data_IF_835193494323
#
_entry.id   IF_835193494323
#
_cell.length_a   1.000
_cell.length_b   1.000
_cell.length_c   1.000
_cell.angle_alpha   90.00
_cell.angle_beta   90.00
_cell.angle_gamma   90.00
#
_symmetry.space_group_name_H-M   'P 1'
#
loop_
_entity.id
_entity.type
_entity.pdbx_description
1 polymer ?
#
# COMPACT_ATOMS: atom_id res chain seq x y z
N UNK A 1 14.46 11.13 -45.54
CA UNK A 1 15.99 10.85 -44.39
C UNK A 1 15.44 10.60 -43.10
N UNK A 2 15.04 9.22 -42.89
CA UNK A 2 14.47 8.81 -41.41
C UNK A 2 15.23 8.88 -40.37
N UNK A 3 15.22 10.10 -39.72
CA UNK A 3 16.06 10.07 -38.33
C UNK A 3 15.47 8.49 -37.19
N UNK A 4 16.46 7.76 -37.43
CA UNK A 4 16.41 6.90 -36.32
C UNK A 4 16.61 7.19 -35.04
N UNK A 5 15.46 7.44 -33.76
CA UNK A 5 15.89 7.62 -32.35
C UNK A 5 16.68 6.93 -31.86
N UNK A 6 17.75 7.81 -31.69
CA UNK A 6 18.94 6.84 -30.84
C UNK A 6 18.15 6.39 -29.70
N UNK A 7 19.11 4.97 -29.22
CA UNK A 7 18.30 4.30 -28.21
C UNK A 7 19.95 3.53 -27.26
N UNK A 8 19.39 3.30 -26.31
CA UNK A 8 20.26 3.19 -25.49
C UNK A 8 20.82 1.47 -25.27
N UNK A 9 21.82 1.30 -24.66
CA UNK A 9 21.79 -0.21 -24.32
C UNK A 9 20.58 -1.25 -24.44
N UNK A 10 20.22 -1.40 -24.23
CA UNK A 10 18.64 -2.12 -23.67
C UNK A 10 17.70 -2.28 -25.03
N UNK A 11 18.29 -1.26 -26.20
CA UNK A 11 17.39 -1.01 -27.31
C UNK A 11 16.42 0.15 -26.97
N UNK A 12 16.27 0.59 -25.63
CA UNK A 12 15.06 1.61 -25.66
C UNK A 12 15.08 2.73 -25.76
N UNK A 13 14.25 3.84 -26.53
CA UNK A 13 14.45 5.48 -26.90
C UNK A 13 15.25 6.17 -26.00
N UNK A 14 15.58 7.01 -26.42
CA UNK A 14 16.84 7.95 -25.44
C UNK A 14 15.69 8.36 -24.33
N UNK A 15 14.58 9.16 -25.31
CA UNK A 15 13.54 9.77 -24.15
C UNK A 15 12.99 9.72 -23.69
N UNK A 16 13.02 8.13 -23.47
CA UNK A 16 11.85 7.37 -22.93
C UNK A 16 12.50 6.47 -21.68
N UNK A 17 14.00 6.89 -21.64
CA UNK A 17 14.99 6.38 -20.64
C UNK A 17 14.80 7.67 -19.61
N UNK A 18 15.16 8.88 -20.30
CA UNK A 18 15.27 10.02 -20.04
C UNK A 18 13.92 10.63 -18.93
N UNK A 19 12.84 10.46 -19.41
CA UNK A 19 11.82 10.60 -18.73
C UNK A 19 11.37 9.75 -17.33
N UNK A 20 12.36 8.55 -18.54
CA UNK A 20 11.73 7.50 -16.86
C UNK A 20 13.01 7.83 -15.78
N UNK A 21 13.95 7.97 -16.13
CA UNK A 21 14.90 9.10 -14.79
C UNK A 21 14.17 9.71 -13.89
N UNK A 22 13.65 10.91 -14.39
CA UNK A 22 13.23 12.28 -14.31
C UNK A 22 12.08 11.79 -13.37
N UNK A 23 11.58 10.73 -13.48
CA UNK A 23 10.21 10.14 -13.15
C UNK A 23 10.70 9.60 -11.75
N UNK A 24 11.64 8.70 -11.66
CA UNK A 24 12.31 8.14 -10.69
C UNK A 24 13.05 9.10 -9.67
N UNK A 25 14.32 10.19 -10.27
CA UNK A 25 14.44 11.13 -9.56
C UNK A 25 13.25 12.13 -8.76
N UNK A 26 12.15 12.32 -9.21
CA UNK A 26 11.10 13.25 -8.71
C UNK A 26 10.39 12.01 -7.29
N UNK A 27 10.30 10.87 -7.88
CA UNK A 27 9.76 10.23 -6.74
C UNK A 27 10.44 9.75 -5.33
N UNK A 28 12.00 9.99 -5.77
CA UNK A 28 13.11 9.94 -4.03
C UNK A 28 12.76 11.48 -3.97
N UNK A 29 12.77 12.68 -4.60
CA UNK A 29 12.32 13.64 -3.81
C UNK A 29 11.42 13.96 -3.17
N UNK A 30 10.21 13.14 -3.61
CA UNK A 30 9.42 13.87 -3.44
C UNK A 30 8.46 12.46 -2.22
N UNK A 31 9.38 11.33 -1.97
CA UNK A 31 9.03 9.97 -1.64
C UNK A 31 8.54 10.50 -0.23
N UNK A 32 7.22 9.65 -0.12
CA UNK A 32 6.28 9.59 1.71
C UNK A 32 6.76 8.33 2.08
N UNK A 33 7.25 8.60 3.50
CA UNK A 33 7.54 7.51 4.39
C UNK A 33 6.31 7.59 5.62
N UNK A 34 5.30 6.19 5.63
CA UNK A 34 4.72 5.98 6.63
C UNK A 34 5.15 5.96 8.37
N UNK A 35 6.06 5.63 8.41
CA UNK A 35 7.08 5.29 9.85
C UNK A 35 7.31 6.40 10.57
N UNK A 36 7.80 7.98 9.27
CA UNK A 36 8.15 9.28 10.38
C UNK A 36 6.93 10.22 9.62
N UNK A 37 6.26 10.22 8.67
CA UNK A 37 5.31 11.15 8.20
C UNK A 37 4.05 10.86 8.77
N UNK A 38 3.60 9.97 9.60
CA UNK A 38 2.31 9.85 10.51
C UNK A 38 2.39 9.59 11.76
N UNK A 39 1.99 10.15 12.84
CA UNK A 39 1.81 10.55 13.92
C UNK A 39 0.94 8.77 14.48
N UNK A 40 1.46 7.93 14.30
CA UNK A 40 0.91 6.50 14.85
C UNK A 40 0.68 6.70 16.13
N UNK A 41 1.24 6.91 17.14
CA UNK A 41 0.79 7.22 18.17
C UNK A 41 -0.18 8.38 18.87
N UNK A 42 -0.86 9.20 17.58
CA UNK A 42 -2.39 10.21 18.15
C UNK A 42 -3.04 9.31 18.39
N UNK A 43 -3.99 10.15 18.84
CA UNK A 43 -5.26 9.47 20.28
C UNK A 43 -5.84 8.23 19.38
N UNK A 44 -5.93 9.52 18.01
CA UNK A 44 -6.87 9.53 17.17
C UNK A 44 -6.89 7.91 16.12
N UNK A 45 -5.42 7.40 16.42
CA UNK A 45 -5.05 6.44 15.51
C UNK A 45 -4.63 5.28 17.06
N UNK A 46 -5.50 5.09 17.98
CA UNK A 46 -5.11 4.46 19.14
C UNK A 46 -6.36 3.35 18.79
N UNK A 47 -6.14 2.40 19.13
CA UNK A 47 -7.12 0.61 18.58
C UNK A 47 -7.27 0.00 20.04
N UNK A 48 -8.79 1.08 20.07
CA UNK A 48 -9.21 0.46 21.71
C UNK A 48 -10.10 -0.24 21.60
N UNK A 49 -10.53 -1.19 22.91
CA UNK A 49 -11.87 -1.94 22.36
C UNK A 49 -13.14 -1.41 22.96
N UNK A 50 -14.09 -1.68 22.27
CA UNK A 50 -15.40 -0.41 22.65
C UNK A 50 -15.08 0.27 21.54
N UNK A 51 -14.59 0.72 21.40
CA UNK A 51 -14.68 2.53 20.44
C UNK A 51 -15.54 2.27 19.54
N UNK A 52 -16.70 3.47 19.07
CA UNK A 52 -17.84 3.21 18.34
C UNK A 52 -17.23 3.63 17.50
N UNK A 53 -16.45 4.12 16.93
CA UNK A 53 -15.53 5.03 15.95
C UNK A 53 -15.45 3.25 14.81
N UNK A 54 -15.46 1.82 15.32
CA UNK A 54 -15.69 0.80 14.40
C UNK A 54 -17.03 0.24 13.95
N UNK A 55 -18.13 1.37 14.71
CA UNK A 55 -19.52 0.72 14.04
C UNK A 55 -19.29 0.74 12.36
N UNK A 56 -20.20 -0.04 11.87
CA UNK A 56 -20.08 0.29 10.31
C UNK A 56 -20.49 1.51 9.64
N UNK A 57 -20.06 2.50 8.81
CA UNK A 57 -21.35 3.21 8.29
C UNK A 57 -22.09 2.93 7.27
N UNK A 58 -23.31 3.46 6.99
CA UNK A 58 -24.39 2.80 6.14
C UNK A 58 -23.59 2.56 4.76
N UNK A 59 -22.71 3.44 4.60
CA UNK A 59 -21.92 3.22 3.48
C UNK A 59 -21.12 1.96 3.16
N UNK A 60 -21.30 1.17 4.26
CA UNK A 60 -20.67 0.07 4.30
C UNK A 60 -21.79 -1.14 3.58
N UNK A 61 -21.49 -2.41 3.08
CA UNK A 61 -22.75 -3.27 2.29
C UNK A 61 -22.99 -4.12 3.77
N UNK A 62 -23.06 -4.51 4.71
CA UNK A 62 -22.56 -5.12 5.97
C UNK A 62 -23.60 -3.90 7.29
N UNK A 63 -22.73 -2.48 7.00
CA UNK A 63 -23.59 -1.38 7.63
C UNK A 63 -24.91 -1.28 7.21
N UNK A 64 -24.76 -0.79 6.04
CA UNK A 64 -26.66 -0.59 5.96
C UNK A 64 -27.59 -1.71 5.92
N UNK A 65 -26.91 -2.88 6.34
CA UNK A 65 -28.13 -3.88 6.43
C UNK A 65 -28.86 -4.25 7.58
N UNK A 66 -29.88 -4.34 7.41
CA UNK A 66 -30.84 -4.35 8.92
C UNK A 66 -30.51 -5.22 10.17
N UNK A 67 -30.17 -6.60 9.82
CA UNK A 67 -29.45 -7.80 10.62
C UNK A 67 -28.34 -7.15 11.04
N UNK A 68 -27.13 -6.46 10.44
CA UNK A 68 -26.21 -5.75 11.60
C UNK A 68 -27.13 -5.07 12.02
N UNK A 69 -27.65 -3.62 11.90
CA UNK A 69 -28.35 -3.02 12.90
C UNK A 69 -28.95 -3.30 14.03
N UNK A 70 -29.47 -4.37 13.92
CA UNK A 70 -30.27 -5.02 15.31
C UNK A 70 -29.47 -5.72 15.84
N UNK A 71 -28.15 -5.94 15.53
CA UNK A 71 -27.04 -6.88 16.73
C UNK A 71 -26.74 -5.81 17.98
N UNK A 72 -26.46 -5.86 19.63
CA UNK A 72 -25.63 -4.99 20.13
C UNK A 72 -24.87 -4.14 19.65
N UNK A 73 -24.96 -3.13 20.13
CA UNK A 73 -23.61 -2.21 19.99
C UNK A 73 -22.14 -2.52 20.33
N UNK A 74 -21.84 -3.42 21.28
CA UNK A 74 -20.43 -3.94 21.13
C UNK A 74 -19.99 -5.26 20.38
N UNK A 75 -21.46 -5.95 19.90
CA UNK A 75 -20.82 -6.87 18.82
C UNK A 75 -21.19 -6.26 17.39
N UNK A 76 -21.71 -4.92 17.07
CA UNK A 76 -21.18 -4.36 16.22
C UNK A 76 -20.01 -3.65 16.01
N UNK A 77 -19.46 -3.24 17.02
CA UNK A 77 -17.61 -2.63 17.15
C UNK A 77 -16.87 -3.81 16.87
N UNK A 78 -17.04 -4.94 17.53
CA UNK A 78 -16.19 -6.37 17.04
C UNK A 78 -16.29 -6.80 15.78
N UNK A 79 -17.53 -6.77 14.97
CA UNK A 79 -17.77 -7.10 13.56
C UNK A 79 -16.95 -6.19 12.84
N UNK A 80 -17.23 -4.66 13.32
CA UNK A 80 -16.10 -3.56 12.70
C UNK A 80 -14.93 -3.71 12.07
N UNK A 81 -14.05 -4.18 13.87
CA UNK A 81 -12.73 -3.87 13.97
C UNK A 81 -12.47 -5.41 13.18
N UNK A 82 -12.91 -6.16 13.18
CA UNK A 82 -12.20 -7.37 12.57
C UNK A 82 -12.37 -7.62 10.69
N UNK A 83 -13.83 -7.01 10.53
CA UNK A 83 -13.93 -6.10 9.04
C UNK A 83 -12.77 -5.08 8.32
N UNK A 84 -12.08 -4.29 9.15
CA UNK A 84 -10.97 -3.32 9.06
C UNK A 84 -10.06 -4.53 9.05
N UNK A 85 -10.08 -5.01 10.04
CA UNK A 85 -8.66 -5.83 10.01
C UNK A 85 -8.29 -6.96 8.80
N UNK A 86 -9.72 -7.10 8.29
CA UNK A 86 -9.40 -7.99 7.28
C UNK A 86 -8.84 -7.18 5.78
N UNK A 87 -9.55 -6.51 5.66
CA UNK A 87 -9.20 -5.17 4.48
C UNK A 87 -8.04 -4.37 4.48
N UNK A 88 -7.45 -4.45 5.55
CA UNK A 88 -5.61 -4.45 6.14
C UNK A 88 -5.06 -5.25 5.58
N UNK A 89 -5.57 -6.35 6.09
CA UNK A 89 -4.33 -7.57 5.77
C UNK A 89 -4.39 -8.08 4.26
N UNK A 90 -6.01 -7.86 3.43
CA UNK A 90 -5.72 -8.23 2.52
C UNK A 90 -4.97 -7.28 1.58
N UNK A 91 -5.58 -6.04 1.47
CA UNK A 91 -4.63 -4.99 1.56
C UNK A 91 -2.74 -5.42 1.13
N UNK A 92 -2.45 -5.85 2.25
CA UNK A 92 -0.79 -6.17 2.26
C UNK A 92 -0.45 -7.35 1.52
N UNK A 93 -1.49 -8.36 1.59
CA UNK A 93 -1.10 -9.35 0.55
C UNK A 93 -1.51 -8.71 -0.92
N UNK A 94 -2.09 -8.20 -1.31
CA UNK A 94 -2.38 -7.48 -2.61
C UNK A 94 -1.01 -6.76 -2.79
N UNK A 95 -0.49 -5.78 -2.28
CA UNK A 95 0.71 -5.38 -2.20
C UNK A 95 1.73 -6.10 -2.51
N UNK A 96 2.10 -7.22 -1.94
CA UNK A 96 2.75 -8.09 -1.87
C UNK A 96 3.41 -9.16 -3.44
N UNK A 97 1.44 -8.82 -3.69
CA UNK A 97 1.44 -9.20 -5.06
C UNK A 97 1.71 -8.59 -6.24
N UNK A 98 1.76 -7.41 -6.19
CA UNK A 98 2.33 -6.09 -7.05
C UNK A 98 3.57 -6.18 -6.92
N UNK A 99 4.39 -5.88 -6.14
CA UNK A 99 5.64 -6.23 -5.86
C UNK A 99 6.19 -7.33 -6.46
N UNK A 100 5.67 -8.43 -6.18
CA UNK A 100 6.37 -9.72 -6.88
C UNK A 100 6.27 -9.62 -8.28
N UNK A 101 5.19 -9.13 -8.86
CA UNK A 101 4.79 -9.18 -10.45
C UNK A 101 5.77 -8.40 -11.05
N UNK A 102 6.06 -7.29 -10.49
CA UNK A 102 7.03 -6.01 -10.60
C UNK A 102 8.23 -6.65 -10.39
N UNK A 103 9.11 -7.31 -9.68
CA UNK A 103 9.77 -7.62 -9.74
C UNK A 103 10.21 -9.15 -10.50
N UNK A 104 9.13 -10.18 -11.20
CA UNK A 104 9.80 -10.97 -12.04
C UNK A 104 9.52 -10.38 -13.36
N UNK A 105 8.56 -9.05 -13.62
CA UNK A 105 9.12 -8.62 -14.58
C UNK A 105 10.83 -7.84 -14.93
N UNK A 106 10.81 -7.58 -14.06
CA UNK A 106 12.44 -6.56 -13.62
C UNK A 106 12.96 -7.90 -14.20
N UNK A 107 13.31 -9.20 -13.78
CA UNK A 107 14.35 -10.10 -13.93
C UNK A 107 14.26 -10.00 -15.33
N UNK A 108 13.12 -10.18 -16.25
CA UNK A 108 13.21 -10.75 -18.42
C UNK A 108 13.71 -9.39 -18.58
N UNK A 109 14.24 -8.09 -17.67
CA UNK A 109 14.93 -7.10 -18.80
C UNK A 109 15.90 -7.43 -19.34
N UNK A 110 16.08 -7.16 -20.32
CA UNK A 110 17.79 -6.65 -20.48
C UNK A 110 18.56 -6.04 -19.44
N UNK A 111 19.99 -6.49 -19.83
CA UNK A 111 21.34 -5.45 -18.46
C UNK A 111 21.35 -4.23 -19.51
N UNK A 112 21.03 -3.06 -18.35
CA UNK A 112 21.44 -1.56 -18.95
C UNK A 112 19.82 -0.91 -19.57
N UNK A 113 18.72 -1.85 -19.12
CA UNK A 113 17.28 -1.11 -19.21
C UNK A 113 17.54 0.03 -18.09
N UNK A 114 16.26 0.75 -18.49
CA UNK A 114 16.08 2.38 -18.22
C UNK A 114 15.35 2.00 -17.26
N UNK A 115 14.26 1.11 -17.34
CA UNK A 115 13.09 0.43 -16.52
C UNK A 115 13.69 -0.37 -14.90
N UNK A 116 14.73 -0.83 -15.19
CA UNK A 116 15.28 -1.83 -14.50
C UNK A 116 15.96 -0.71 -13.54
N UNK A 117 16.47 0.46 -13.73
CA UNK A 117 17.46 1.23 -13.14
C UNK A 117 16.40 2.51 -12.43
N UNK A 118 14.96 3.00 -13.45
CA UNK A 118 14.01 3.76 -12.96
C UNK A 118 13.20 2.77 -12.02
N UNK A 119 13.15 1.77 -11.86
CA UNK A 119 13.02 0.86 -10.62
C UNK A 119 12.77 2.00 -9.12
N UNK A 120 12.12 2.37 -8.91
CA UNK A 120 12.19 3.79 -7.27
C UNK A 120 12.73 2.60 -6.98
N UNK A 121 13.92 3.65 -6.38
CA UNK A 121 14.71 3.10 -4.98
C UNK A 121 13.94 2.94 -3.58
N UNK A 122 12.73 2.77 -3.97
CA UNK A 122 12.09 2.41 -2.97
C UNK A 122 12.01 0.51 -3.35
N UNK A 123 12.91 0.01 -3.93
CA UNK A 123 13.43 -1.38 -3.97
C UNK A 123 14.24 -1.36 -2.70
N UNK A 124 14.46 -0.64 -2.13
CA UNK A 124 15.43 -0.96 -0.65
C UNK A 124 14.50 -0.28 0.98
N UNK A 125 13.32 0.20 0.43
CA UNK A 125 11.87 0.17 1.47
C UNK A 125 10.58 -0.20 1.01
N UNK A 126 10.08 -0.92 1.45
CA UNK A 126 8.76 -1.65 1.32
C UNK A 126 7.36 -0.17 0.79
N UNK A 127 6.77 -0.76 -0.29
CA UNK A 127 5.74 0.32 -1.26
C UNK A 127 4.76 0.91 0.39
N UNK A 128 4.62 2.68 0.26
CA UNK A 128 4.41 3.19 1.43
C UNK A 128 2.46 2.98 1.91
N UNK A 129 2.11 2.16 1.09
CA UNK A 129 0.83 1.66 1.31
C UNK A 129 0.97 0.13 2.19
N UNK A 130 1.86 -1.06 1.73
CA UNK A 130 2.34 -1.60 2.57
C UNK A 130 2.75 -1.78 4.07
N UNK A 131 3.66 -0.13 4.24
CA UNK A 131 4.10 0.12 5.17
C UNK A 131 3.09 0.41 6.25
N UNK A 132 2.36 1.28 5.58
CA UNK A 132 0.92 1.91 6.16
C UNK A 132 0.13 0.83 7.08
N UNK A 133 -0.04 -0.16 5.92
CA UNK A 133 -1.04 -0.98 6.41
C UNK A 133 -0.06 -2.30 7.03
N UNK A 134 1.21 -2.16 7.65
CA UNK A 134 1.75 -2.68 8.28
C UNK A 134 1.80 -1.86 9.98
N UNK A 135 2.10 -0.77 9.57
CA UNK A 135 2.04 -0.13 10.93
C UNK A 135 0.82 -0.21 11.17
N UNK A 136 0.18 0.40 10.60
CA UNK A 136 -1.38 -0.33 11.22
C UNK A 136 -1.88 -1.63 11.78
N UNK A 137 -1.36 -2.71 10.90
CA UNK A 137 -1.94 -4.23 11.24
C UNK A 137 -1.31 -4.70 12.43
N UNK A 138 -0.02 -4.33 12.70
CA UNK A 138 0.68 -4.80 14.06
C UNK A 138 0.13 -4.42 15.01
N UNK A 139 -0.81 -3.39 14.95
CA UNK A 139 -1.35 -2.43 16.45
C UNK A 139 -2.51 -3.24 16.28
N UNK A 140 -3.35 -3.51 15.33
CA UNK A 140 -4.41 -4.25 15.09
C UNK A 140 -4.41 -5.28 15.57
N UNK A 141 -3.62 -6.38 14.97
CA UNK A 141 -3.41 -7.88 15.27
C UNK A 141 -3.03 -8.44 17.13
N UNK A 142 -2.26 -7.34 17.45
CA UNK A 142 -1.86 -7.38 19.55
C UNK A 142 -3.26 -7.30 20.02
N UNK A 143 -4.63 -6.58 19.33
CA UNK A 143 -5.63 -6.25 20.53
C UNK A 143 -6.59 -6.94 20.01
N UNK A 144 -6.95 -7.31 18.42
CA UNK A 144 -8.01 -8.46 18.07
C UNK A 144 -7.43 -9.81 18.35
N UNK A 145 -6.12 -10.30 18.63
CA UNK A 145 -5.97 -11.90 18.68
C UNK A 145 -5.39 -12.11 20.15
N UNK A 146 -5.60 -10.81 21.22
CA UNK A 146 -5.33 -11.31 22.87
C UNK A 146 -6.16 -11.73 23.29
N UNK A 147 -7.49 -13.20 22.93
CA UNK A 147 -8.52 -13.39 23.00
C UNK A 147 -8.02 -14.94 22.71
#
# INVERSE_FOLDING_TARGET
MMITPERNAAGEALDYAEMLHELADASVRRGFSPYHDIDWDATEFQVTPGDRRWILPESDLIGRHPWYQSLPESTRIEIGMHRQAGMAKVGLQFEQLLMSGVMLYLLNLPSGSAEFRARPRSGTHEPGGARCLEAGGHRWAAHALSR
#
